data_IF_230144413505
#
_entry.id   IF_230144413505
#
_cell.length_a   1.000
_cell.length_b   1.000
_cell.length_c   1.000
_cell.angle_alpha   90.00
_cell.angle_beta   90.00
_cell.angle_gamma   90.00
#
_symmetry.space_group_name_H-M   'P 1'
#
loop_
_entity.id
_entity.type
_entity.pdbx_description
1 polymer ?
#
# COMPACT_ATOMS: atom_id res chain seq x y z
N UNK A 1 -6.24 0.89 -16.79
CA UNK A 1 -4.89 1.96 -16.22
C UNK A 1 -4.36 1.71 -15.31
N UNK A 2 -2.62 1.35 -14.89
CA UNK A 2 -1.82 0.82 -13.68
C UNK A 2 -2.03 2.49 -12.81
N UNK A 3 -2.53 1.81 -11.11
CA UNK A 3 -2.24 3.22 -10.36
C UNK A 3 -0.56 3.82 -10.65
N UNK A 4 -0.98 4.98 -11.03
CA UNK A 4 0.48 5.31 -10.15
C UNK A 4 0.90 4.68 -8.82
N UNK A 5 2.14 5.28 -8.44
CA UNK A 5 2.67 4.94 -7.29
C UNK A 5 2.88 6.15 -6.22
N UNK A 6 2.13 6.55 -5.01
CA UNK A 6 2.12 7.07 -4.30
C UNK A 6 3.59 7.80 -3.54
N UNK A 7 4.03 8.76 -3.71
CA UNK A 7 5.45 8.45 -3.39
C UNK A 7 6.09 9.26 -1.76
N UNK A 8 4.21 9.65 -1.29
CA UNK A 8 3.67 10.22 -0.27
C UNK A 8 4.27 9.36 0.85
N UNK A 9 3.92 8.44 0.64
CA UNK A 9 4.33 7.06 1.61
C UNK A 9 5.54 5.74 1.33
N UNK A 10 6.11 5.70 2.29
CA UNK A 10 7.50 4.80 2.45
C UNK A 10 6.69 3.29 2.38
N UNK A 11 8.17 2.31 2.36
CA UNK A 11 7.56 0.44 2.61
C UNK A 11 7.54 1.04 4.79
N UNK A 12 7.69 1.97 5.58
CA UNK A 12 7.51 1.79 6.53
C UNK A 12 6.20 1.80 7.24
N UNK A 13 5.93 0.90 8.00
CA UNK A 13 4.34 0.44 8.51
C UNK A 13 3.94 0.01 7.18
N UNK A 14 4.38 -0.67 6.49
CA UNK A 14 3.94 -1.24 5.05
C UNK A 14 2.68 -0.36 3.93
N UNK A 15 3.15 1.08 5.03
CA UNK A 15 1.94 2.00 3.96
C UNK A 15 2.08 2.00 2.48
N UNK A 16 3.28 1.99 2.38
CA UNK A 16 3.30 1.98 0.53
C UNK A 16 2.05 0.90 -0.55
N UNK A 17 2.22 -0.72 0.33
CA UNK A 17 1.26 -1.45 -0.28
C UNK A 17 0.21 -1.30 0.01
N UNK A 18 0.09 -1.13 1.36
CA UNK A 18 -1.40 -0.62 1.60
C UNK A 18 -2.26 0.49 0.96
N UNK A 19 -1.33 1.49 0.66
CA UNK A 19 -2.52 2.39 -0.32
C UNK A 19 -2.53 2.03 -1.57
N UNK A 20 -1.61 0.86 -2.34
CA UNK A 20 -1.31 0.92 -3.76
C UNK A 20 -2.64 -0.90 -3.42
N UNK A 21 -2.69 -1.61 -2.75
CA UNK A 21 -3.70 -2.14 -2.56
C UNK A 21 -5.22 -1.61 -2.74
N UNK A 22 -5.39 -0.52 -1.89
CA UNK A 22 -6.36 0.17 -1.35
C UNK A 22 -7.05 0.86 -3.18
N UNK A 23 -5.94 1.44 -4.14
CA UNK A 23 -6.31 1.78 -5.13
C UNK A 23 -6.76 0.73 -6.18
N UNK A 24 -5.88 -0.36 -6.41
CA UNK A 24 -5.81 -1.47 -7.18
C UNK A 24 -7.20 -1.80 -6.81
N UNK A 25 -7.76 -2.08 -5.57
CA UNK A 25 -9.50 -2.67 -5.52
C UNK A 25 -10.28 -1.57 -5.48
N UNK A 26 -10.31 -0.23 -5.51
CA UNK A 26 -10.88 0.94 -5.94
C UNK A 26 -11.43 0.80 -7.60
N UNK A 27 -10.18 0.30 -8.38
CA UNK A 27 -10.12 0.28 -9.69
C UNK A 27 -10.91 -0.81 -10.43
N UNK A 28 -11.41 -1.90 -9.49
CA UNK A 28 -12.12 -3.47 -9.36
C UNK A 28 -10.85 -4.74 -10.15
N UNK A 29 -9.73 -4.53 -9.54
CA UNK A 29 -8.54 -5.05 -9.89
C UNK A 29 -9.08 -6.31 -9.85
N UNK A 30 -8.79 -7.79 -10.89
CA UNK A 30 -9.27 -8.84 -10.39
C UNK A 30 -7.26 -9.29 -9.58
N UNK A 31 -7.78 -10.35 -8.43
CA UNK A 31 -6.56 -11.20 -8.01
C UNK A 31 -6.38 -12.19 -8.26
N UNK A 32 -5.38 -12.90 -9.02
CA UNK A 32 -5.25 -14.04 -9.49
C UNK A 32 -3.51 -14.57 -8.39
N UNK A 33 -4.13 -14.93 -6.96
CA UNK A 33 -3.41 -15.92 -6.27
C UNK A 33 -2.84 -16.80 -6.67
N UNK A 34 -1.54 -16.87 -7.08
CA UNK A 34 -0.78 -18.48 -7.03
C UNK A 34 -0.55 -19.03 -5.46
N UNK A 35 -0.86 -20.32 -6.04
CA UNK A 35 -0.84 -21.17 -4.37
C UNK A 35 0.08 -22.03 -5.05
N UNK A 36 1.04 -22.40 -3.85
CA UNK A 36 1.91 -23.56 -4.12
C UNK A 36 3.48 -22.74 -4.90
N UNK A 37 3.76 -21.10 -4.86
CA UNK A 37 4.45 -20.69 -5.93
C UNK A 37 5.85 -20.91 -4.33
N UNK A 38 6.93 -20.67 -4.88
CA UNK A 38 7.98 -20.43 -3.99
C UNK A 38 9.36 -19.36 -4.87
N UNK A 39 9.54 -18.40 -4.57
CA UNK A 39 10.47 -17.66 -4.64
C UNK A 39 12.05 -17.56 -4.56
N UNK A 40 13.14 -17.77 -5.14
CA UNK A 40 14.24 -18.45 -4.43
C UNK A 40 14.93 -16.82 -4.70
N UNK A 41 15.66 -16.34 -3.78
CA UNK A 41 16.11 -15.28 -3.47
C UNK A 41 17.81 -15.32 -3.26
N UNK A 42 18.39 -14.41 -4.14
CA UNK A 42 20.11 -14.56 -2.91
C UNK A 42 20.36 -14.37 -1.67
N UNK A 43 21.00 -14.99 -0.96
CA UNK A 43 21.11 -14.81 0.53
C UNK A 43 21.68 -13.23 0.48
N UNK A 44 21.30 -12.11 1.80
CA UNK A 44 21.27 -10.57 1.54
C UNK A 44 21.23 -11.00 3.16
N UNK A 45 22.11 -9.85 3.96
CA UNK A 45 22.50 -9.40 5.26
C UNK A 45 21.12 -8.18 5.19
N UNK A 46 19.80 -8.90 5.86
CA UNK A 46 18.86 -7.83 6.21
C UNK A 46 19.44 -7.42 7.46
N UNK A 47 19.73 -5.95 7.15
CA UNK A 47 20.00 -4.85 8.94
C UNK A 47 18.52 -4.40 9.27
N UNK A 48 18.36 -5.10 10.21
CA UNK A 48 17.16 -4.39 10.84
C UNK A 48 17.13 -3.65 11.82
N UNK A 49 16.84 -1.91 10.65
CA UNK A 49 16.69 -0.78 11.70
C UNK A 49 15.61 -0.52 11.97
N UNK A 50 15.26 -0.43 13.57
CA UNK A 50 14.07 -0.37 14.51
C UNK A 50 12.94 0.85 13.24
N UNK A 51 12.12 0.14 13.19
CA UNK A 51 11.00 1.01 12.73
C UNK A 51 10.86 2.36 13.32
N UNK A 52 10.86 3.45 13.24
CA UNK A 52 10.68 4.86 13.15
C UNK A 52 8.92 4.82 13.37
N UNK A 53 8.52 4.66 14.85
CA UNK A 53 6.94 4.48 14.97
C UNK A 53 6.33 6.19 14.83
N UNK A 54 7.70 6.85 15.00
CA UNK A 54 6.57 8.59 14.59
C UNK A 54 6.54 9.00 13.18
N UNK A 55 7.32 8.15 12.57
CA UNK A 55 7.28 8.07 10.74
C UNK A 55 5.89 7.58 10.06
N UNK A 56 5.55 6.46 11.29
CA UNK A 56 4.57 5.73 10.40
C UNK A 56 3.10 5.57 11.14
N UNK A 57 3.04 6.51 12.26
CA UNK A 57 2.12 7.53 12.76
C UNK A 57 1.59 8.50 12.11
N UNK A 58 2.09 9.27 11.12
CA UNK A 58 2.18 10.68 10.26
C UNK A 58 1.71 9.73 9.24
N UNK A 59 2.32 8.95 8.74
CA UNK A 59 2.08 7.92 7.22
C UNK A 59 0.38 7.94 7.61
N UNK A 60 0.48 7.15 8.43
CA UNK A 60 -1.34 6.90 8.94
C UNK A 60 -2.24 7.93 8.74
N UNK A 61 -1.60 9.19 9.79
CA UNK A 61 -2.14 10.06 9.61
C UNK A 61 -2.60 10.88 7.81
N UNK A 62 -1.56 10.92 7.57
CA UNK A 62 -1.96 11.10 6.15
C UNK A 62 -2.39 10.35 4.80
N UNK A 63 -2.53 9.21 5.43
CA UNK A 63 -3.46 7.94 4.65
C UNK A 63 -4.87 8.33 4.92
N UNK A 64 -5.18 8.65 6.48
CA UNK A 64 -6.47 8.87 6.26
C UNK A 64 -7.37 9.76 6.11
N UNK A 65 -6.38 11.21 6.11
CA UNK A 65 -6.98 12.80 5.98
C UNK A 65 -6.76 13.05 4.16
N UNK A 66 -5.81 12.45 4.08
CA UNK A 66 -4.98 13.13 2.98
C UNK A 66 -5.26 11.91 1.16
N UNK A 67 -4.73 10.97 1.35
CA UNK A 67 -4.44 9.99 0.32
C UNK A 67 -5.86 9.66 -0.24
N UNK A 68 -6.13 8.96 1.26
CA UNK A 68 -7.52 7.88 0.68
C UNK A 68 -8.50 8.89 0.38
N UNK A 69 -8.85 9.89 0.97
CA UNK A 69 -9.86 10.85 -0.10
C UNK A 69 -9.61 11.35 -1.28
N UNK A 70 -8.53 11.29 -1.61
CA UNK A 70 -8.11 11.77 -2.86
C UNK A 70 -7.99 10.84 -3.91
N UNK A 71 -7.74 9.21 -3.40
CA UNK A 71 -8.50 8.54 -4.20
C UNK A 71 -9.46 7.96 -4.21
N UNK A 72 -10.09 8.41 -3.35
CA UNK A 72 -12.38 8.21 -3.91
C UNK A 72 -12.38 9.33 -4.89
N UNK A 73 -11.85 10.66 -4.61
CA UNK A 73 -12.51 11.72 -5.91
C UNK A 73 -11.94 11.44 -7.09
N UNK A 74 -10.47 10.87 -7.36
CA UNK A 74 -10.28 9.86 -8.59
C UNK A 74 -10.60 8.92 -9.02
N UNK A 75 -10.96 7.96 -7.99
CA UNK A 75 -11.11 6.66 -8.61
C UNK A 75 -12.52 6.05 -7.91
N UNK A 76 -13.55 6.76 -7.46
CA UNK A 76 -14.53 6.90 -7.09
C UNK A 76 -14.77 5.99 -5.43
N UNK A 77 -15.59 5.41 -5.37
CA UNK A 77 -15.73 4.12 -3.53
C UNK A 77 -16.62 3.03 -4.39
N UNK A 78 -15.89 2.26 -3.80
CA UNK A 78 -16.71 1.06 -4.27
C UNK A 78 -16.78 0.09 -2.65
N UNK A 79 -17.81 -0.90 -3.12
CA UNK A 79 -17.86 -1.30 -1.64
C UNK A 79 -17.30 -2.23 -1.18
N UNK A 80 -16.49 -2.71 -0.15
CA UNK A 80 -15.35 -3.38 0.31
C UNK A 80 -14.08 -3.16 0.49
N UNK A 81 -13.85 -2.04 -0.50
CA UNK A 81 -12.74 -1.14 -0.31
C UNK A 81 -12.35 -0.22 0.96
N UNK A 82 -11.32 -0.69 1.71
CA UNK A 82 -10.99 0.08 2.93
C UNK A 82 -9.61 0.04 3.14
N UNK A 83 -9.03 1.14 3.32
CA UNK A 83 -7.75 1.42 3.74
C UNK A 83 -7.17 0.95 5.00
#
# INVERSE_FOLDING_TARGET
MEPVFDERVTWEGQSNKRIQAYTLCLLNYDFFILRKAFLVHRPGIKVQTGRNKTTVAKMDQDIGKIIAPELRLIYGSRHGCIV
#
